data_IF_198700390560
#
_entry.id   IF_198700390560
#
_cell.length_a   1.000
_cell.length_b   1.000
_cell.length_c   1.000
_cell.angle_alpha   90.00
_cell.angle_beta   90.00
_cell.angle_gamma   90.00
#
_symmetry.space_group_name_H-M   'P 1'
#
loop_
_entity.id
_entity.type
_entity.pdbx_description
1 polymer ?
#
# COMPACT_ATOMS: atom_id res chain seq x y z
N UNK A 1 0.62 -16.09 -10.58
CA UNK A 1 -0.95 -15.58 -10.80
C UNK A 1 0.09 -13.76 -10.49
N UNK A 2 -1.25 -12.70 -11.01
CA UNK A 2 -0.59 -11.61 -11.06
C UNK A 2 -1.46 -10.74 -9.88
N UNK A 3 -0.90 -10.16 -9.01
CA UNK A 3 -1.85 -9.48 -8.16
C UNK A 3 -1.77 -8.17 -8.92
N UNK A 4 -2.90 -7.09 -9.03
CA UNK A 4 -2.78 -5.67 -9.38
C UNK A 4 -3.22 -4.83 -8.17
N UNK A 5 -2.26 -4.38 -7.23
CA UNK A 5 -2.49 -3.28 -6.19
C UNK A 5 -2.29 -1.76 -6.45
N UNK A 6 -4.12 -1.09 -6.74
CA UNK A 6 -3.97 0.07 -6.92
C UNK A 6 -4.02 0.67 -5.59
N UNK A 7 -3.15 1.86 -5.68
CA UNK A 7 -2.63 2.60 -4.67
C UNK A 7 -3.09 4.34 -5.02
N UNK A 8 -4.47 4.95 -4.09
CA UNK A 8 -4.94 6.06 -3.85
C UNK A 8 -5.27 7.04 -3.08
N UNK A 9 -5.42 8.40 -3.07
CA UNK A 9 -5.41 9.33 -1.79
C UNK A 9 -5.50 10.55 -2.80
N UNK A 10 -5.29 11.08 -1.82
CA UNK A 10 -5.33 12.91 -2.01
C UNK A 10 -4.07 13.18 -2.87
N UNK A 11 -3.94 13.96 -3.76
CA UNK A 11 -2.12 14.97 -4.08
C UNK A 11 -1.31 15.21 -3.01
N UNK A 12 -0.45 14.58 -2.86
CA UNK A 12 0.79 14.79 -1.27
C UNK A 12 0.70 14.26 -0.11
N UNK A 13 -0.47 13.38 0.02
CA UNK A 13 -0.34 12.22 0.97
C UNK A 13 0.39 11.25 1.26
N UNK A 14 1.70 11.18 -0.07
CA UNK A 14 2.45 10.76 0.02
C UNK A 14 2.47 8.68 -0.30
N UNK A 15 1.74 8.59 -1.88
CA UNK A 15 1.62 7.47 -2.54
C UNK A 15 3.21 6.84 -3.25
N UNK A 16 3.34 8.14 -4.28
CA UNK A 16 4.63 8.19 -4.77
C UNK A 16 5.77 8.04 -3.88
N UNK A 17 5.91 8.54 -2.79
CA UNK A 17 6.78 8.73 -1.78
C UNK A 17 7.11 7.39 -1.45
N UNK A 18 6.23 6.21 -0.43
CA UNK A 18 5.92 4.98 0.13
C UNK A 18 6.28 4.09 -1.29
N UNK A 19 5.74 4.60 -2.53
CA UNK A 19 6.23 3.41 -3.82
C UNK A 19 7.76 3.32 -3.73
N UNK A 20 8.37 4.66 -3.93
CA UNK A 20 10.11 5.05 -3.76
C UNK A 20 10.41 4.30 -2.83
N UNK A 21 10.40 4.72 -1.51
CA UNK A 21 10.82 4.09 -0.28
C UNK A 21 10.91 2.89 -0.54
N UNK A 22 9.58 1.91 -0.63
CA UNK A 22 9.65 0.60 -0.97
C UNK A 22 10.63 0.12 -1.20
N UNK A 23 10.77 0.44 -2.89
CA UNK A 23 11.58 0.40 -3.84
C UNK A 23 13.19 0.49 -3.20
N UNK A 24 13.62 1.80 -3.00
CA UNK A 24 15.25 1.54 -1.87
C UNK A 24 15.08 0.87 -0.89
N UNK A 25 14.39 0.13 -0.39
CA UNK A 25 14.64 -0.89 0.91
C UNK A 25 15.04 -1.78 -0.01
N UNK A 26 16.48 -2.49 0.22
CA UNK A 26 17.64 -3.09 -0.16
C UNK A 26 16.70 -4.84 0.17
N UNK A 27 15.71 -5.11 0.71
CA UNK A 27 15.09 -6.01 0.88
C UNK A 27 13.44 -6.50 0.25
N UNK A 28 13.89 -5.75 -1.15
CA UNK A 28 12.68 -6.31 -2.04
C UNK A 28 13.10 -7.82 -2.69
N UNK A 29 12.26 -8.68 -1.46
CA UNK A 29 12.63 -9.99 -2.40
C UNK A 29 11.59 -9.94 -3.44
N UNK A 30 12.27 -11.28 -4.85
CA UNK A 30 11.50 -11.22 -5.67
C UNK A 30 10.53 -11.57 -5.98
N UNK A 31 9.74 -11.26 -5.39
CA UNK A 31 7.93 -11.30 -5.25
C UNK A 31 7.22 -10.10 -5.68
N UNK A 32 8.17 -8.78 -5.90
CA UNK A 32 7.94 -7.38 -6.10
C UNK A 32 7.58 -6.63 -6.76
N UNK A 33 7.01 -6.22 -7.51
CA UNK A 33 7.47 -5.67 -8.84
C UNK A 33 6.72 -4.42 -9.57
N UNK A 34 7.20 -3.01 -9.52
CA UNK A 34 6.87 -1.61 -9.60
C UNK A 34 7.18 -1.38 -10.91
N UNK A 35 5.46 -0.46 -11.14
CA UNK A 35 5.55 -0.19 -12.46
C UNK A 35 4.65 1.00 -12.37
N UNK A 36 5.30 2.30 -12.28
CA UNK A 36 5.52 3.77 -12.71
C UNK A 36 3.90 4.04 -13.35
N UNK A 37 2.97 4.81 -13.38
CA UNK A 37 1.82 4.90 -14.04
C UNK A 37 2.22 6.73 -14.31
N UNK A 38 2.75 7.06 -15.65
CA UNK A 38 1.87 7.94 -16.58
C UNK A 38 2.95 8.24 -18.00
N UNK A 39 2.32 7.08 -18.88
CA UNK A 39 3.13 6.89 -19.70
C UNK A 39 5.06 6.34 -20.12
N UNK A 40 5.04 4.95 -20.13
CA UNK A 40 5.85 3.86 -20.80
C UNK A 40 5.77 2.61 -20.51
N UNK A 41 4.94 2.49 -21.80
CA UNK A 41 4.93 0.46 -22.14
C UNK A 41 6.18 -0.08 -22.52
N UNK A 42 7.23 -0.40 -21.59
CA UNK A 42 8.11 -1.49 -22.18
C UNK A 42 8.13 -2.86 -21.05
N UNK A 43 7.36 -3.66 -21.15
CA UNK A 43 7.23 -5.14 -20.44
C UNK A 43 8.61 -5.72 -20.84
N UNK A 44 9.26 -6.05 -19.63
CA UNK A 44 10.38 -7.29 -20.07
C UNK A 44 9.69 -8.46 -19.05
N UNK A 45 9.69 -9.65 -19.57
CA UNK A 45 9.55 -10.76 -18.83
C UNK A 45 10.87 -11.94 -18.33
N UNK A 46 10.83 -11.76 -17.12
CA UNK A 46 11.42 -13.38 -16.69
C UNK A 46 10.96 -14.03 -15.91
N UNK A 47 10.80 -15.38 -16.56
CA UNK A 47 10.15 -16.69 -16.14
C UNK A 47 11.01 -17.33 -15.65
N UNK A 48 10.79 -17.50 -14.04
CA UNK A 48 11.83 -18.36 -13.20
C UNK A 48 10.77 -19.71 -13.28
N UNK A 49 11.28 -20.93 -13.57
CA UNK A 49 10.69 -22.56 -13.72
C UNK A 49 9.96 -23.21 -12.65
N UNK A 50 10.19 -22.93 -11.40
CA UNK A 50 10.06 -23.39 -10.57
C UNK A 50 9.00 -23.37 -9.41
N UNK A 51 8.36 -22.49 -9.58
CA UNK A 51 7.25 -21.24 -8.39
C UNK A 51 6.46 -20.74 -9.21
N UNK A 52 5.44 -20.89 -9.24
CA UNK A 52 4.36 -19.58 -9.82
C UNK A 52 4.52 -18.73 -8.73
N UNK A 53 5.64 -17.54 -8.45
CA UNK A 53 5.44 -16.48 -7.29
C UNK A 53 3.89 -15.40 -7.91
N UNK A 54 3.34 -14.93 -6.63
CA UNK A 54 2.62 -14.05 -7.21
C UNK A 54 3.40 -12.92 -7.75
N UNK A 55 3.29 -12.30 -8.75
CA UNK A 55 3.51 -10.87 -9.22
C UNK A 55 3.00 -9.96 -8.65
N UNK A 56 3.25 -9.48 -7.14
CA UNK A 56 2.85 -8.59 -6.71
C UNK A 56 2.75 -7.04 -7.49
N UNK A 57 2.00 -6.26 -8.72
CA UNK A 57 2.20 -5.23 -9.21
C UNK A 57 1.35 -4.09 -8.73
N UNK A 58 2.09 -2.60 -8.22
CA UNK A 58 2.16 -1.67 -7.61
C UNK A 58 2.00 -0.62 -8.74
N UNK A 59 0.31 0.01 -8.36
CA UNK A 59 0.11 0.95 -9.32
C UNK A 59 -0.59 2.44 -8.73
N UNK A 60 0.90 3.65 -8.85
CA UNK A 60 0.58 4.59 -8.44
C UNK A 60 -0.46 5.56 -9.30
N UNK A 61 -1.23 6.33 -8.54
CA UNK A 61 -2.33 6.87 -8.74
C UNK A 61 -2.36 8.49 -8.76
N UNK A 62 -2.75 9.03 -9.50
CA UNK A 62 -2.57 10.63 -9.28
C UNK A 62 -3.85 10.99 -8.45
N UNK A 63 -3.47 11.94 -7.31
CA UNK A 63 -4.97 12.33 -6.40
C UNK A 63 -5.31 13.64 -7.04
N UNK A 64 -5.20 14.39 -8.16
CA UNK A 64 -6.00 15.41 -8.65
C UNK A 64 -7.32 14.89 -9.36
N UNK A 65 -8.14 15.85 -9.27
CA UNK A 65 -9.19 15.40 -10.55
C UNK A 65 -9.24 15.49 -11.15
N UNK A 66 -8.66 16.17 -12.42
CA UNK A 66 -8.26 16.46 -13.52
C UNK A 66 -8.08 14.83 -14.09
N UNK A 67 -7.16 13.73 -13.18
CA UNK A 67 -6.76 12.98 -14.27
C UNK A 67 -7.72 11.55 -13.65
N UNK A 68 -9.21 12.28 -12.73
CA UNK A 68 -10.21 11.01 -12.52
C UNK A 68 -10.36 9.89 -13.37
N UNK A 69 -10.44 10.56 -14.91
CA UNK A 69 -10.96 9.22 -16.01
C UNK A 69 -9.46 8.44 -16.43
N UNK A 70 -8.48 8.39 -15.99
CA UNK A 70 -7.47 7.91 -16.70
C UNK A 70 -7.46 6.82 -14.94
N UNK A 71 -7.28 7.67 -13.78
CA UNK A 71 -7.32 6.63 -12.59
C UNK A 71 -8.53 5.91 -12.72
N UNK A 72 -9.54 6.18 -12.72
CA UNK A 72 -10.78 5.33 -13.03
C UNK A 72 -10.26 3.84 -13.89
N UNK A 73 -10.27 3.77 -14.69
CA UNK A 73 -9.39 2.68 -15.85
C UNK A 73 -8.48 1.93 -15.40
N UNK A 74 -7.38 2.87 -13.90
CA UNK A 74 -6.89 1.48 -13.24
C UNK A 74 -7.16 0.73 -12.09
N UNK A 75 -8.49 1.02 -12.25
CA UNK A 75 -9.13 0.06 -11.21
C UNK A 75 -10.00 -1.56 -12.09
N UNK A 76 -9.74 -1.49 -13.38
CA UNK A 76 -10.04 -2.50 -14.08
C UNK A 76 -9.36 -3.68 -14.16
N UNK A 77 -9.38 -4.53 -13.49
CA UNK A 77 -8.76 -5.81 -13.03
C UNK A 77 -8.13 -5.74 -11.54
N UNK A 78 -8.38 -4.70 -11.20
CA UNK A 78 -8.11 -4.48 -9.47
C UNK A 78 -8.23 -5.78 -8.52
N UNK A 79 -6.78 -5.94 -7.73
CA UNK A 79 -6.90 -6.98 -7.10
C UNK A 79 -7.26 -6.70 -5.76
N UNK A 80 -6.54 -6.06 -5.26
CA UNK A 80 -6.91 -5.10 -4.04
C UNK A 80 -6.29 -3.50 -4.11
N UNK A 81 -7.15 -2.81 -3.22
CA UNK A 81 -7.15 -1.02 -3.45
C UNK A 81 -5.99 -0.86 -2.17
N UNK A 82 -5.06 0.26 -1.68
CA UNK A 82 -5.09 0.80 -0.56
C UNK A 82 -4.98 2.56 -0.73
N UNK A 83 -5.90 2.75 0.24
CA UNK A 83 -6.20 3.81 0.15
C UNK A 83 -5.95 4.91 1.29
N UNK A 84 -4.84 5.91 0.60
CA UNK A 84 -4.10 6.55 1.66
C UNK A 84 -5.06 8.10 2.08
N UNK A 85 -4.86 8.67 3.14
CA UNK A 85 -4.45 9.39 3.55
C UNK A 85 -3.32 9.87 4.61
N UNK A 86 -2.97 11.47 4.60
CA UNK A 86 -2.10 11.84 5.58
C UNK A 86 -2.54 12.61 6.95
N UNK A 87 -1.83 12.21 7.58
CA UNK A 87 -1.99 12.44 8.76
C UNK A 87 -1.77 13.60 9.64
N UNK A 88 -1.18 14.96 8.87
CA UNK A 88 -1.14 16.24 8.46
C UNK A 88 -2.59 16.58 8.22
N UNK A 89 -3.39 15.93 7.35
CA UNK A 89 -4.42 16.42 6.68
C UNK A 89 -5.64 16.37 6.76
N UNK A 90 -6.13 16.23 7.82
CA UNK A 90 -7.60 16.72 8.14
C UNK A 90 -9.01 16.61 6.81
N UNK A 91 -8.44 16.64 5.49
CA UNK A 91 -9.38 17.25 4.40
C UNK A 91 -8.96 15.44 3.73
N UNK A 92 -7.41 15.46 3.65
CA UNK A 92 -7.49 13.84 3.04
C UNK A 92 -8.20 12.90 3.71
N UNK A 93 -8.37 12.41 4.80
CA UNK A 93 -9.08 11.73 5.86
C UNK A 93 -10.02 11.81 5.81
N UNK A 94 -10.51 12.84 5.77
CA UNK A 94 -12.52 12.37 5.32
C UNK A 94 -12.84 12.33 3.41
N UNK A 95 -11.70 12.74 2.66
CA UNK A 95 -11.64 12.29 1.49
C UNK A 95 -11.50 10.71 1.33
N UNK A 96 -10.83 10.23 2.27
CA UNK A 96 -10.95 9.08 2.31
C UNK A 96 -11.98 7.94 2.54
N UNK A 97 -12.87 8.98 3.20
CA UNK A 97 -14.16 8.00 3.22
C UNK A 97 -15.41 8.46 1.79
N UNK A 98 -15.24 10.12 1.79
CA UNK A 98 -16.06 10.68 0.80
C UNK A 98 -15.76 10.65 -0.24
N UNK A 99 -15.02 10.18 -0.91
CA UNK A 99 -14.37 10.04 -2.04
C UNK A 99 -14.00 8.63 -3.01
N UNK A 100 -12.56 8.44 -1.77
CA UNK A 100 -11.53 7.58 -2.51
C UNK A 100 -12.25 6.26 -2.25
N UNK A 101 -12.73 5.97 -0.94
CA UNK A 101 -14.27 4.65 -0.55
C UNK A 101 -14.98 4.80 -1.82
N UNK A 102 -15.62 5.89 -1.53
CA UNK A 102 -17.23 5.74 -2.50
C UNK A 102 -16.73 5.68 -4.33
N UNK A 103 -15.42 6.04 -4.29
CA UNK A 103 -14.29 6.10 -5.84
C UNK A 103 -14.95 4.45 -6.13
N UNK A 104 -14.35 3.88 -5.34
CA UNK A 104 -13.86 2.10 -5.23
C UNK A 104 -15.18 1.38 -4.79
N UNK A 105 -16.24 1.65 -4.15
CA UNK A 105 -17.25 1.05 -3.56
C UNK A 105 -18.40 1.12 -4.60
N UNK A 106 -18.79 2.32 -4.95
CA UNK A 106 -20.30 2.85 -6.02
C UNK A 106 -19.81 2.96 -7.48
N UNK A 107 -18.63 3.57 -8.03
CA UNK A 107 -18.21 4.07 -8.86
C UNK A 107 -17.85 3.03 -9.82
N UNK A 108 -16.39 2.44 -9.51
CA UNK A 108 -15.63 2.53 -11.15
C UNK A 108 -14.69 0.84 -10.80
N UNK A 109 -15.26 0.59 -9.81
CA UNK A 109 -14.73 -1.35 -9.66
C UNK A 109 -15.45 -2.01 -10.16
N UNK A 110 -15.51 -2.97 -11.34
CA UNK A 110 -16.53 -3.84 -11.82
C UNK A 110 -16.76 -5.03 -11.00
N UNK A 111 -15.80 -5.56 -9.42
CA UNK A 111 -16.38 -6.14 -8.71
C UNK A 111 -16.11 -5.85 -7.35
N UNK A 112 -16.49 -6.16 -6.55
CA UNK A 112 -16.21 -6.14 -5.02
C UNK A 112 -14.49 -6.68 -4.76
N UNK A 113 -13.77 -5.95 -4.47
CA UNK A 113 -11.98 -6.07 -3.79
C UNK A 113 -11.76 -5.45 -2.68
N UNK A 114 -11.42 -6.52 -1.99
CA UNK A 114 -10.25 -6.32 -0.75
C UNK A 114 -9.65 -4.61 -0.93
N UNK A 115 -9.75 -3.83 0.25
CA UNK A 115 -9.09 -2.93 0.40
C UNK A 115 -8.79 -2.63 1.79
N UNK A 116 -7.46 -1.44 1.91
CA UNK A 116 -6.85 -1.24 3.20
C UNK A 116 -6.84 0.22 3.42
N UNK A 117 -7.29 0.53 4.71
CA UNK A 117 -7.07 2.13 5.06
C UNK A 117 -5.54 1.94 5.47
N UNK A 118 -5.07 3.10 4.95
CA UNK A 118 -3.72 3.46 5.49
C UNK A 118 -3.47 4.85 5.67
N UNK A 119 -2.74 5.36 7.04
CA UNK A 119 -2.19 6.62 7.77
C UNK A 119 -0.72 6.69 6.77
N UNK A 120 -0.56 8.03 5.89
CA UNK A 120 1.22 8.30 6.21
C UNK A 120 1.14 9.35 6.41
N UNK A 121 3.23 9.61 6.72
CA UNK A 121 3.50 10.48 7.63
C UNK A 121 3.63 10.38 8.55
N UNK A 122 3.30 9.56 9.72
CA UNK A 122 3.31 9.24 11.24
C UNK A 122 4.41 9.51 11.77
N UNK A 123 5.04 10.17 11.31
CA UNK A 123 6.85 10.54 12.31
C UNK A 123 6.09 12.44 12.48
N UNK A 124 5.36 12.65 11.92
CA UNK A 124 4.57 14.38 12.20
C UNK A 124 3.49 13.99 13.02
N UNK A 125 3.41 13.14 14.08
CA UNK A 125 2.39 13.26 15.16
C UNK A 125 3.08 13.70 16.17
N UNK A 126 4.45 13.73 16.32
CA UNK A 126 5.13 14.60 17.35
C UNK A 126 6.21 15.81 16.86
N UNK A 127 5.64 15.76 15.45
CA UNK A 127 6.76 17.14 14.59
C UNK A 127 5.93 19.13 15.17
N UNK A 128 7.03 19.22 16.09
CA UNK A 128 6.73 21.33 16.46
C UNK A 128 6.12 21.76 15.82
N UNK A 129 6.71 21.71 14.12
CA UNK A 129 6.51 22.34 13.33
C UNK A 129 5.53 22.26 12.75
N UNK A 130 4.31 20.98 12.54
CA UNK A 130 3.53 20.22 12.19
C UNK A 130 2.31 20.16 13.11
N UNK A 131 2.57 20.56 14.68
CA UNK A 131 1.30 20.60 15.95
C UNK A 131 1.54 22.09 15.40
N UNK A 132 2.19 23.04 15.26
CA UNK A 132 2.03 24.45 15.57
C UNK A 132 1.06 25.00 14.61
N UNK A 133 1.86 24.34 13.21
CA UNK A 133 1.06 24.52 12.15
C UNK A 133 -0.49 24.59 11.92
N UNK A 134 -0.92 22.84 12.50
CA UNK A 134 -2.17 22.47 12.78
C UNK A 134 -3.20 23.34 13.47
N UNK A 135 -2.41 23.98 14.77
CA UNK A 135 -3.07 24.62 15.88
C UNK A 135 -3.20 25.79 15.49
N UNK A 136 -2.39 26.41 14.39
CA UNK A 136 -2.78 27.87 13.74
C UNK A 136 -3.91 27.60 12.85
N UNK A 137 -4.00 26.63 12.54
CA UNK A 137 -5.18 25.84 11.05
C UNK A 137 -6.59 25.76 11.97
N UNK A 138 -6.55 25.55 12.98
CA UNK A 138 -7.84 24.95 14.15
C UNK A 138 -7.77 23.61 13.84
N UNK A 139 -6.81 22.95 13.76
CA UNK A 139 -7.01 21.39 13.49
C UNK A 139 -5.76 20.69 13.86
N UNK A 140 -6.17 19.55 14.59
CA UNK A 140 -5.08 18.60 15.07
C UNK A 140 -4.33 16.90 14.41
N UNK A 141 -3.59 16.75 14.09
CA UNK A 141 -3.16 15.24 13.55
C UNK A 141 -4.01 13.91 13.97
N UNK A 142 -4.23 13.49 12.73
CA UNK A 142 -5.22 12.41 12.84
C UNK A 142 -4.58 11.13 13.72
N UNK A 143 -4.90 10.70 14.89
CA UNK A 143 -4.78 9.87 16.02
C UNK A 143 -5.01 8.29 15.34
N UNK A 144 -4.33 7.23 15.80
CA UNK A 144 -4.34 5.84 15.45
C UNK A 144 -6.13 5.54 15.35
N UNK A 145 -6.42 6.16 16.43
CA UNK A 145 -7.89 5.46 17.00
C UNK A 145 -9.11 5.87 15.79
N UNK A 146 -9.26 7.36 15.32
CA UNK A 146 -9.31 7.71 14.50
C UNK A 146 -8.89 7.32 13.18
N UNK A 147 -8.13 6.62 12.58
CA UNK A 147 -7.63 6.05 11.52
C UNK A 147 -8.78 4.58 11.52
N UNK A 148 -8.61 3.78 13.00
CA UNK A 148 -8.57 2.50 13.15
C UNK A 148 -10.53 2.44 13.13
N UNK A 149 -11.03 3.59 13.58
CA UNK A 149 -12.62 3.94 13.70
C UNK A 149 -12.82 4.44 12.39
N UNK A 150 -12.27 5.08 11.34
CA UNK A 150 -12.84 5.09 10.24
C UNK A 150 -12.89 3.89 9.53
N UNK A 151 -11.37 2.85 9.37
CA UNK A 151 -11.21 1.55 8.64
C UNK A 151 -12.26 1.05 8.99
N UNK A 152 -12.74 0.46 10.28
CA UNK A 152 -13.83 -0.19 10.66
C UNK A 152 -15.13 0.24 10.44
N UNK A 153 -15.57 1.48 10.21
CA UNK A 153 -16.79 2.16 9.76
C UNK A 153 -17.26 1.89 7.92
N UNK A 154 -15.83 1.68 7.41
CA UNK A 154 -15.90 1.87 6.38
C UNK A 154 -16.18 0.35 5.83
N UNK A 155 -15.72 -0.53 6.26
CA UNK A 155 -15.10 -2.01 6.42
C UNK A 155 -14.04 -2.63 5.44
N UNK A 156 -13.11 -1.70 5.57
CA UNK A 156 -11.44 -1.85 5.46
C UNK A 156 -11.56 -3.33 6.11
N UNK A 157 -10.32 -3.81 4.78
CA UNK A 157 -9.99 -5.23 5.59
C UNK A 157 -8.96 -5.29 6.30
N UNK A 158 -8.15 -3.80 6.61
CA UNK A 158 -6.82 -3.49 7.84
C UNK A 158 -7.14 -2.02 7.69
N UNK A 159 -6.50 -1.68 8.82
CA UNK A 159 -5.88 -0.57 9.23
C UNK A 159 -4.50 -0.58 9.03
N UNK A 160 -3.45 0.41 8.26
CA UNK A 160 -1.97 0.45 8.72
C UNK A 160 -1.53 2.10 8.88
N UNK A 161 -0.40 2.22 9.30
CA UNK A 161 0.45 3.26 9.40
C UNK A 161 1.86 3.29 8.78
N UNK A 162 2.61 3.84 8.02
CA UNK A 162 3.72 4.03 7.97
C UNK A 162 4.12 5.37 7.72
N UNK A 163 5.49 5.60 7.96
CA UNK A 163 6.25 7.05 7.97
C UNK A 163 7.57 6.33 6.83
N UNK A 164 7.46 7.23 5.46
CA UNK A 164 8.51 7.03 4.75
C UNK A 164 9.58 7.38 4.93
N UNK A 165 9.72 9.22 5.67
CA UNK A 165 10.74 9.40 6.20
C UNK A 165 11.63 8.97 7.21
N UNK A 166 11.35 8.07 7.97
CA UNK A 166 11.78 6.74 8.80
C UNK A 166 11.87 5.80 8.28
N UNK A 167 11.21 5.32 7.44
CA UNK A 167 11.72 3.62 6.86
C UNK A 167 10.54 2.90 7.56
N UNK A 168 9.66 3.16 8.36
CA UNK A 168 8.43 2.61 8.94
C UNK A 168 7.64 1.73 8.52
N UNK A 169 7.22 0.51 8.61
CA UNK A 169 6.06 -0.23 8.15
C UNK A 169 5.48 0.24 6.42
N UNK A 170 6.54 0.72 5.30
CA UNK A 170 6.50 0.47 4.03
C UNK A 170 6.32 -0.88 3.98
N UNK A 171 6.43 -1.51 4.12
CA UNK A 171 6.72 -2.87 3.33
C UNK A 171 5.30 -3.29 4.15
N UNK A 172 5.14 -3.44 5.21
CA UNK A 172 3.79 -3.83 6.26
C UNK A 172 2.89 -3.61 5.64
N UNK A 173 2.47 -1.69 5.21
CA UNK A 173 1.57 -1.90 4.45
C UNK A 173 1.20 -2.75 3.14
N UNK A 174 2.27 -3.22 1.91
CA UNK A 174 2.01 -3.75 1.48
C UNK A 174 1.61 -5.29 1.40
N UNK A 175 2.23 -5.84 2.11
CA UNK A 175 1.96 -7.32 2.86
C UNK A 175 0.72 -7.77 3.50
N UNK A 176 0.40 -6.31 4.33
CA UNK A 176 -1.08 -6.57 4.25
C UNK A 176 -2.19 -6.25 3.15
N UNK A 177 -2.09 -5.82 2.25
CA UNK A 177 -2.78 -5.52 1.20
C UNK A 177 -2.69 -6.70 0.70
N UNK A 178 -1.67 -7.63 0.06
CA UNK A 178 -1.28 -8.79 -0.31
C UNK A 178 -2.43 -9.95 0.44
N UNK A 179 -2.30 -10.03 1.89
CA UNK A 179 -2.89 -10.36 2.99
C UNK A 179 -4.62 -10.26 3.05
N UNK A 180 -4.91 -9.42 2.60
CA UNK A 180 -5.96 -9.06 2.23
C UNK A 180 -6.72 -10.05 1.24
N UNK A 181 -6.00 -9.56 0.16
CA UNK A 181 -6.04 -10.29 -1.09
C UNK A 181 -6.32 -11.80 -0.98
N UNK A 182 -5.42 -12.38 -0.16
CA UNK A 182 -5.20 -14.25 -0.34
C UNK A 182 -6.26 -14.54 0.67
N UNK A 183 -7.08 -13.46 1.65
CA UNK A 183 -8.19 -14.17 2.77
C UNK A 183 -9.28 -13.90 2.20
N UNK A 184 -8.98 -12.65 1.19
CA UNK A 184 -10.97 -12.16 0.54
C UNK A 184 -10.78 -13.81 -0.92
N UNK A 185 -9.81 -14.30 -1.34
CA UNK A 185 -9.73 -15.33 -2.45
C UNK A 185 -9.88 -16.59 -1.88
N UNK A 186 -10.35 -16.66 -0.68
CA UNK A 186 -9.50 -18.15 0.46
C UNK A 186 -8.52 -18.84 -0.37
N UNK A 187 -7.32 -17.71 -0.72
CA UNK A 187 -5.93 -18.39 -1.01
C UNK A 187 -5.61 -18.67 0.03
N UNK A 188 -5.42 -20.02 0.57
CA UNK A 188 -4.82 -20.71 1.74
C UNK A 188 -3.13 -20.20 0.78
N UNK A 189 -2.35 -19.74 2.22
CA UNK A 189 -0.99 -19.66 1.80
C UNK A 189 -0.60 -21.07 1.41
N UNK A 190 -0.61 -21.88 0.08
CA UNK A 190 -0.41 -22.97 -0.45
C UNK A 190 0.76 -23.93 -0.05
N UNK A 191 0.76 -25.02 0.93
CA UNK A 191 2.10 -25.63 1.42
C UNK A 191 2.94 -25.22 1.08
N UNK A 192 3.54 -25.18 -0.49
CA UNK A 192 4.36 -24.99 -1.28
C UNK A 192 4.70 -23.09 -0.28
N UNK A 193 4.12 -21.85 -0.43
CA UNK A 193 4.48 -21.08 0.44
C UNK A 193 5.47 -21.37 1.41
N UNK A 194 5.03 -22.23 2.69
CA UNK A 194 5.43 -21.94 3.62
C UNK A 194 6.59 -23.20 3.69
N UNK A 195 6.82 -23.75 2.99
CA UNK A 195 8.00 -24.36 2.60
C UNK A 195 9.01 -23.36 1.90
N UNK A 196 8.93 -22.90 1.50
CA UNK A 196 9.70 -21.94 0.63
C UNK A 196 10.08 -20.82 2.11
N UNK A 197 8.90 -20.31 2.07
CA UNK A 197 9.47 -18.87 3.70
C UNK A 197 10.69 -19.79 4.41
N UNK A 198 10.04 -20.98 5.18
CA UNK A 198 10.94 -22.18 5.94
C UNK A 198 12.85 -22.35 5.33
N UNK A 199 12.50 -22.29 4.29
CA UNK A 199 14.06 -22.48 2.67
C UNK A 199 14.94 -20.86 3.09
N UNK A 200 13.82 -20.12 3.01
CA UNK A 200 14.47 -18.88 3.16
C UNK A 200 14.99 -18.32 4.30
N UNK A 201 14.42 -18.45 5.65
CA UNK A 201 14.64 -18.00 6.30
C UNK A 201 15.84 -18.79 7.10
N UNK A 202 15.79 -20.51 6.32
CA UNK A 202 17.46 -20.84 7.04
C UNK A 202 18.62 -20.39 5.77
N UNK A 203 18.08 -20.23 4.58
CA UNK A 203 19.08 -19.34 3.77
C UNK A 203 19.74 -17.62 4.24
N UNK A 204 18.95 -16.85 5.11
CA UNK A 204 18.96 -16.44 5.59
C UNK A 204 20.12 -16.39 6.95
N UNK A 205 19.85 -17.38 7.91
CA UNK A 205 20.60 -17.48 8.83
C UNK A 205 21.42 -17.95 8.64
N UNK A 206 22.23 -19.10 7.52
CA UNK A 206 23.13 -19.41 6.85
C UNK A 206 24.05 -18.26 6.71
N UNK A 207 23.22 -17.16 5.77
CA UNK A 207 24.29 -16.02 5.44
C UNK A 207 24.65 -15.08 6.47
N UNK A 208 24.14 -15.10 7.69
CA UNK A 208 24.33 -14.36 9.31
C UNK A 208 25.71 -15.40 9.79
N UNK A 209 25.53 -16.33 10.10
CA UNK A 209 26.36 -17.73 10.29
C UNK A 209 27.72 -17.45 9.32
N UNK A 210 28.01 -16.68 8.05
CA UNK A 210 28.98 -16.79 7.17
C UNK A 210 29.46 -15.36 7.50
N UNK A 211 28.72 -14.32 7.78
CA UNK A 211 29.41 -13.27 8.26
C UNK A 211 29.92 -12.59 9.54
N UNK A 212 30.22 -13.53 10.33
CA UNK A 212 30.44 -13.74 11.44
C UNK A 212 31.94 -14.06 11.82
N UNK A 213 32.71 -15.04 10.62
CA UNK A 213 33.92 -15.29 10.12
C UNK A 213 34.99 -14.44 9.60
#
# INVERSE_FOLDING_TARGET
MQVKCVVVGDSGVGKTTMLKTLINMEKLDAFYRYEPTILDFEGLDYTNELLKPFFFKIYDTPGKSYFDRLRQLTYLDANVVVICFSIDSRKSFWNAHHRWYDEIRYGFCPKDIPFILTATKTDLRNDPDTINRLQTEGTIVISTEEGKKLAKHIGACAYTECSCKNRESVLEVFREALKSYCNFHNVTETQQIKSLRDKLKHKLEYHKSCALL
#
